data_IF_115702803516
#
_entry.id   IF_115702803516
#
_cell.length_a   1.000
_cell.length_b   1.000
_cell.length_c   1.000
_cell.angle_alpha   90.00
_cell.angle_beta   90.00
_cell.angle_gamma   90.00
#
_symmetry.space_group_name_H-M   'P 1'
#
loop_
_entity.id
_entity.type
_entity.pdbx_description
1 polymer ?
#
# COMPACT_ATOMS: atom_id res chain seq x y z
N UNK A 1 26.00 3.81 -7.15
CA UNK A 1 25.38 2.71 -5.69
C UNK A 1 25.62 3.47 -4.47
N UNK A 2 24.74 4.22 -4.39
CA UNK A 2 24.40 5.25 -3.25
C UNK A 2 24.88 4.58 -1.87
N UNK A 3 26.48 5.07 -1.28
CA UNK A 3 26.34 4.74 -0.15
C UNK A 3 25.82 4.86 1.37
N UNK A 4 24.24 4.36 1.47
CA UNK A 4 23.36 4.32 2.22
C UNK A 4 23.73 3.45 3.66
N UNK A 5 23.76 4.90 4.80
CA UNK A 5 24.22 3.90 6.20
C UNK A 5 23.08 3.63 6.24
N UNK A 6 23.34 1.84 7.08
CA UNK A 6 22.04 1.35 8.14
C UNK A 6 22.24 1.36 9.13
N UNK A 7 21.15 1.19 9.63
CA UNK A 7 20.73 1.71 11.19
C UNK A 7 20.81 -0.03 11.79
N UNK A 8 20.78 -0.08 13.38
CA UNK A 8 21.21 -1.48 13.89
C UNK A 8 19.64 -2.09 13.31
N UNK A 9 20.13 -3.25 12.55
CA UNK A 9 18.77 -4.21 12.45
C UNK A 9 18.07 -3.77 11.39
N UNK A 10 18.79 -3.20 10.29
CA UNK A 10 18.53 -2.64 9.24
C UNK A 10 19.31 -3.83 7.99
N UNK A 11 18.69 -4.39 7.17
CA UNK A 11 18.86 -4.84 6.00
C UNK A 11 18.33 -4.51 4.64
N UNK A 12 19.38 -5.13 3.80
CA UNK A 12 18.67 -4.83 1.92
C UNK A 12 18.16 -5.88 1.94
N UNK A 13 16.82 -5.88 1.10
CA UNK A 13 16.37 -7.08 0.42
C UNK A 13 16.52 -6.81 -0.90
N UNK A 14 16.57 -7.77 -2.13
CA UNK A 14 15.39 -7.51 -3.44
C UNK A 14 14.38 -7.33 -3.00
N UNK A 15 13.92 -6.41 -4.32
CA UNK A 15 12.45 -6.95 -4.59
C UNK A 15 12.08 -7.69 -5.91
N UNK A 16 13.25 -8.39 -6.52
CA UNK A 16 12.98 -9.15 -7.76
C UNK A 16 12.41 -8.52 -8.72
N UNK A 17 12.33 -7.54 -9.24
CA UNK A 17 12.35 -6.57 -9.81
C UNK A 17 13.60 -5.72 -10.69
N UNK A 18 14.01 -6.10 -11.49
CA UNK A 18 15.19 -5.31 -12.15
C UNK A 18 16.18 -5.63 -10.70
N UNK A 19 17.09 -4.43 -10.52
CA UNK A 19 17.89 -4.40 -9.38
C UNK A 19 17.62 -3.66 -8.09
N UNK A 20 16.43 -3.71 -8.00
CA UNK A 20 15.10 -2.79 -7.15
C UNK A 20 15.72 -3.29 -5.96
N UNK A 21 15.95 -2.64 -4.27
CA UNK A 21 15.83 -3.16 -3.58
C UNK A 21 15.16 -2.18 -2.26
N UNK A 22 14.65 -2.81 -1.00
CA UNK A 22 14.69 -2.21 -0.04
C UNK A 22 15.16 -2.46 0.92
N UNK A 23 14.76 -1.40 2.05
CA UNK A 23 15.92 -1.63 3.06
C UNK A 23 14.63 -2.19 4.43
N UNK A 24 14.56 -3.66 4.77
CA UNK A 24 13.91 -3.87 6.04
C UNK A 24 14.48 -3.59 7.35
N UNK A 25 13.90 -3.52 8.76
CA UNK A 25 14.16 -4.05 10.04
C UNK A 25 13.75 -5.67 10.77
N UNK A 26 14.31 -6.13 11.11
CA UNK A 26 13.69 -6.91 11.79
C UNK A 26 12.93 -7.09 13.05
N UNK A 27 13.44 -5.56 13.96
CA UNK A 27 12.59 -4.96 15.00
C UNK A 27 11.41 -4.16 14.66
N UNK A 28 11.31 -3.95 13.54
CA UNK A 28 9.80 -2.95 13.06
C UNK A 28 9.33 -4.13 12.35
N UNK A 29 7.61 -3.56 11.22
CA UNK A 29 7.09 -4.27 10.95
C UNK A 29 7.56 -4.48 9.54
N UNK A 30 7.98 -5.62 8.96
CA UNK A 30 8.20 -6.04 7.94
C UNK A 30 6.83 -6.31 6.72
N UNK A 31 7.26 -6.12 5.36
CA UNK A 31 5.79 -6.17 4.43
C UNK A 31 5.69 -7.60 4.50
N UNK A 32 4.96 -7.78 3.76
CA UNK A 32 4.03 -9.06 3.64
C UNK A 32 3.51 -8.76 2.45
N UNK A 33 3.57 -10.79 1.89
CA UNK A 33 3.13 -10.84 0.33
C UNK A 33 1.91 -9.75 -0.30
N UNK A 34 0.96 -9.19 0.73
CA UNK A 34 -0.58 -8.59 0.44
C UNK A 34 -0.01 -7.27 -0.10
N UNK A 35 1.56 -6.84 0.43
CA UNK A 35 1.85 -5.55 -0.13
C UNK A 35 2.61 -5.55 -1.98
N UNK A 36 3.08 -6.70 -2.05
CA UNK A 36 3.33 -7.24 -3.50
C UNK A 36 2.20 -7.49 -4.22
N UNK A 37 0.70 -8.22 -3.92
CA UNK A 37 -0.47 -8.21 -4.32
C UNK A 37 -0.79 -6.74 -5.01
N UNK A 38 -0.92 -6.52 -3.68
CA UNK A 38 -1.72 -4.87 -4.21
C UNK A 38 -0.98 -4.53 -5.38
N UNK A 39 0.23 -4.05 -5.32
CA UNK A 39 1.13 -3.17 -6.29
C UNK A 39 0.80 -4.11 -7.81
N UNK A 40 0.73 -5.30 -7.96
CA UNK A 40 0.37 -6.19 -9.19
C UNK A 40 -1.00 -5.98 -9.44
N UNK A 41 -2.16 -5.79 -8.49
CA UNK A 41 -3.36 -5.80 -8.69
C UNK A 41 -3.94 -4.12 -9.08
N UNK A 42 -3.44 -3.49 -9.16
CA UNK A 42 -3.49 -1.94 -8.96
C UNK A 42 -3.38 -1.69 -10.57
N UNK A 43 -4.19 -0.54 -11.43
CA UNK A 43 -4.05 -0.06 -12.77
C UNK A 43 -2.78 0.21 -13.02
N UNK A 44 -2.00 -0.48 -14.41
CA UNK A 44 -0.62 0.05 -14.93
C UNK A 44 -0.45 1.30 -15.09
N UNK A 45 0.83 1.68 -15.30
CA UNK A 45 1.04 2.90 -16.24
C UNK A 45 0.98 4.13 -15.63
N UNK A 46 0.08 4.55 -14.45
CA UNK A 46 -0.44 5.20 -13.76
C UNK A 46 0.61 6.28 -13.69
N UNK A 47 0.95 7.97 -13.69
CA UNK A 47 2.07 8.65 -13.31
C UNK A 47 2.50 9.45 -12.36
N UNK A 48 1.17 9.79 -11.54
CA UNK A 48 1.41 10.48 -10.57
C UNK A 48 0.60 9.89 -9.46
N UNK A 49 0.95 8.43 -8.30
CA UNK A 49 0.85 7.54 -7.53
C UNK A 49 1.09 8.00 -6.03
N UNK A 50 -0.06 7.59 -5.29
CA UNK A 50 0.36 8.11 -3.45
C UNK A 50 0.43 6.56 -3.21
N UNK A 51 1.17 6.51 -2.11
CA UNK A 51 1.03 5.34 -1.17
C UNK A 51 0.42 5.86 -0.06
N UNK A 52 -0.65 5.36 0.71
CA UNK A 52 -1.16 6.15 1.66
C UNK A 52 -1.01 4.68 3.28
N UNK A 53 -0.03 5.11 4.25
CA UNK A 53 -0.01 3.96 4.68
C UNK A 53 1.79 3.67 4.39
N UNK A 54 2.40 4.24 3.87
CA UNK A 54 3.11 3.42 2.75
C UNK A 54 4.18 2.65 3.69
N UNK A 55 4.26 2.48 5.13
CA UNK A 55 5.31 1.78 6.26
C UNK A 55 6.82 1.77 4.97
N UNK A 56 7.48 0.78 5.24
CA UNK A 56 8.67 1.40 4.66
C UNK A 56 8.82 1.18 3.06
N UNK A 57 7.46 1.95 2.11
CA UNK A 57 7.47 2.32 1.08
C UNK A 57 7.63 1.01 0.06
N UNK A 58 6.93 0.05 0.39
CA UNK A 58 7.50 -1.41 -0.16
C UNK A 58 6.26 -1.38 -1.34
N UNK A 59 5.01 -0.77 -0.59
CA UNK A 59 4.05 -1.11 -2.21
C UNK A 59 4.40 -0.36 -3.11
N UNK A 60 4.51 1.34 -3.29
CA UNK A 60 4.92 2.65 -3.99
C UNK A 60 6.46 1.92 -4.92
N UNK A 61 7.21 1.51 -4.08
CA UNK A 61 8.62 1.03 -4.67
C UNK A 61 7.75 -0.39 -5.55
N UNK A 62 7.88 -1.25 -4.85
CA UNK A 62 7.23 -2.42 -6.17
C UNK A 62 5.92 -2.28 -6.75
N UNK A 63 5.33 -1.23 -7.19
CA UNK A 63 4.81 -0.63 -7.75
C UNK A 63 5.86 0.46 -8.86
N UNK A 64 6.67 0.90 -8.94
CA UNK A 64 7.67 1.32 -9.73
C UNK A 64 7.76 0.11 -10.18
N UNK A 65 8.43 -0.69 -9.84
CA UNK A 65 9.39 -2.05 -10.44
C UNK A 65 8.43 -2.62 -11.45
N UNK A 66 7.20 -3.26 -10.82
CA UNK A 66 6.27 -3.37 -11.93
C UNK A 66 5.99 -2.78 -13.18
N UNK A 67 6.25 -0.95 -13.33
CA UNK A 67 5.79 -0.41 -14.27
C UNK A 67 7.29 0.13 -15.32
N UNK A 68 8.55 -0.02 -15.05
CA UNK A 68 9.47 -0.38 -15.34
C UNK A 68 9.96 0.67 -17.13
N UNK A 69 8.47 -0.74 -17.47
CA UNK A 69 8.48 -0.18 -19.33
C UNK A 69 7.66 0.82 -19.58
N UNK A 70 6.76 1.73 -18.49
CA UNK A 70 6.04 3.14 -18.16
C UNK A 70 6.06 3.73 -16.97
N UNK A 71 7.55 3.88 -16.71
CA UNK A 71 7.07 4.28 -14.87
C UNK A 71 6.14 5.17 -14.58
N UNK A 72 6.11 5.60 -13.71
CA UNK A 72 5.42 6.76 -12.94
C UNK A 72 6.63 7.96 -13.01
N UNK A 73 6.21 8.88 -13.08
CA UNK A 73 6.87 10.50 -12.74
C UNK A 73 6.95 11.14 -11.33
N UNK A 74 6.10 10.49 -10.80
CA UNK A 74 6.16 10.75 -9.11
C UNK A 74 5.59 9.94 -8.42
N UNK A 75 6.11 9.59 -7.46
CA UNK A 75 5.57 8.52 -6.46
C UNK A 75 5.75 9.06 -5.08
N UNK A 76 4.34 9.68 -4.18
CA UNK A 76 4.84 9.89 -2.92
C UNK A 76 4.70 9.03 -1.67
N UNK A 77 5.30 8.44 -0.97
CA UNK A 77 4.97 7.78 0.46
C UNK A 77 4.51 8.57 1.39
N UNK A 78 3.45 8.17 1.89
CA UNK A 78 2.85 9.18 3.23
C UNK A 78 2.37 7.87 4.40
N UNK A 79 3.71 8.38 5.44
CA UNK A 79 3.80 7.64 6.37
C UNK A 79 4.07 8.30 7.76
N UNK A 80 3.09 7.72 8.97
CA UNK A 80 2.64 8.89 10.24
C UNK A 80 4.47 8.12 10.92
N UNK A 81 4.54 7.03 10.99
CA UNK A 81 5.92 6.71 11.55
C UNK A 81 7.32 7.32 11.06
N UNK A 82 7.85 8.01 11.78
CA UNK A 82 9.23 8.73 11.57
C UNK A 82 10.15 7.43 10.90
N UNK A 83 9.98 6.25 11.71
CA UNK A 83 11.01 5.24 11.62
C UNK A 83 11.62 4.53 10.39
N UNK A 84 9.73 4.54 9.88
CA UNK A 84 9.41 4.15 8.96
C UNK A 84 9.75 4.75 7.81
N UNK A 85 8.80 6.09 7.97
CA UNK A 85 9.10 7.10 6.80
C UNK A 85 11.04 7.14 6.52
N UNK A 86 11.85 7.28 7.60
CA UNK A 86 13.25 7.33 7.25
C UNK A 86 14.03 5.98 6.42
N UNK A 87 13.52 4.92 7.19
CA UNK A 87 13.73 3.67 6.38
C UNK A 87 13.01 4.02 4.49
N UNK A 88 12.22 4.83 4.33
CA UNK A 88 11.55 4.69 2.93
C UNK A 88 12.96 5.37 2.42
N UNK A 89 13.18 6.96 2.93
CA UNK A 89 13.78 7.51 2.27
C UNK A 89 15.27 6.97 2.03
N UNK A 90 15.76 5.89 2.71
CA UNK A 90 16.94 5.03 2.45
C UNK A 90 17.02 4.30 1.20
N UNK A 91 15.30 3.76 1.09
CA UNK A 91 15.49 2.81 0.22
C UNK A 91 14.99 3.69 -0.89
N UNK A 92 14.79 4.93 -1.31
CA UNK A 92 14.95 6.03 -2.61
C UNK A 92 16.14 5.83 -2.97
N UNK A 93 16.52 6.36 -2.00
CA UNK A 93 18.32 7.02 -1.81
C UNK A 93 19.13 5.86 -3.15
N UNK A 94 18.88 4.55 -1.73
CA UNK A 94 19.46 3.31 -2.69
C UNK A 94 19.27 2.90 -3.71
N UNK A 95 18.42 3.07 -4.27
CA UNK A 95 18.00 3.08 -5.77
C UNK A 95 17.79 4.23 -6.78
N UNK A 96 18.57 5.25 -6.50
CA UNK A 96 19.08 6.80 -7.09
C UNK A 96 17.72 7.32 -7.65
N UNK A 97 16.29 6.78 -6.85
CA UNK A 97 14.65 7.11 -7.47
C UNK A 97 14.56 8.33 -6.57
N UNK A 98 15.59 9.57 -5.93
CA UNK A 98 15.09 10.66 -5.54
C UNK A 98 14.40 12.18 -6.24
N UNK A 99 14.78 11.26 -7.55
CA UNK A 99 14.07 12.68 -8.81
C UNK A 99 12.52 11.95 -8.87
N UNK A 100 11.94 10.55 -8.42
CA UNK A 100 10.53 10.28 -8.78
C UNK A 100 10.21 10.02 -7.50
N UNK A 101 10.68 9.93 -6.35
CA UNK A 101 9.86 9.67 -4.79
C UNK A 101 10.21 10.71 -3.74
N UNK A 102 9.50 10.79 -3.66
CA UNK A 102 8.88 11.63 -2.28
C UNK A 102 8.94 11.34 -1.16
N UNK A 103 9.04 11.45 0.08
CA UNK A 103 8.71 10.86 1.39
C UNK A 103 8.06 11.44 2.31
N UNK A 104 6.50 11.91 2.48
CA UNK A 104 6.10 12.79 3.41
C UNK A 104 5.68 12.08 4.60
N UNK A 105 6.34 12.65 5.83
CA UNK A 105 6.32 12.41 7.23
C UNK A 105 5.14 12.75 8.11
N UNK A 106 4.10 12.17 7.93
CA UNK A 106 2.85 13.38 8.42
C UNK A 106 1.47 12.41 8.58
N UNK A 107 0.58 12.58 9.22
CA UNK A 107 -0.23 11.76 9.09
C UNK A 107 -0.93 12.24 7.68
N UNK A 108 -2.10 11.13 7.36
CA UNK A 108 -2.09 11.10 6.19
C UNK A 108 -3.94 11.99 6.06
N UNK A 109 -4.37 12.37 7.46
CA UNK A 109 -5.56 13.98 7.47
C UNK A 109 -4.86 15.27 7.58
N UNK A 110 -3.47 15.23 7.23
CA UNK A 110 -2.63 16.49 7.07
C UNK A 110 -1.71 16.21 5.70
N UNK A 111 -2.27 15.95 5.05
CA UNK A 111 -1.77 15.29 3.41
C UNK A 111 -2.24 16.19 2.60
N UNK A 112 -1.87 17.31 1.59
CA UNK A 112 -2.65 18.08 0.73
C UNK A 112 -2.19 17.93 -0.01
N UNK A 113 -1.56 17.12 -0.77
CA UNK A 113 -1.17 16.26 -2.08
C UNK A 113 -2.41 16.54 -3.37
N UNK A 114 -2.61 16.72 -4.29
CA UNK A 114 -3.51 16.39 -5.40
C UNK A 114 -3.40 16.40 -6.49
N UNK A 115 -4.29 15.66 -7.74
CA UNK A 115 -4.40 15.64 -8.69
C UNK A 115 -3.60 14.03 -8.48
N UNK A 116 -3.53 13.22 -8.35
CA UNK A 116 -3.31 11.92 -8.38
C UNK A 116 -3.90 10.64 -9.05
N UNK A 117 -3.24 10.33 -10.36
CA UNK A 117 -3.64 9.31 -11.10
C UNK A 117 -3.87 7.86 -10.16
N UNK A 118 -3.22 7.91 -9.09
CA UNK A 118 -3.55 6.65 -8.39
C UNK A 118 -3.30 6.84 -7.09
N UNK A 119 -4.09 6.22 -5.60
CA UNK A 119 -4.02 5.60 -4.87
C UNK A 119 -3.55 4.56 -4.08
N UNK A 120 -2.42 3.96 -3.81
CA UNK A 120 -2.31 2.45 -3.35
C UNK A 120 -2.76 2.78 -1.22
N UNK A 121 -3.07 1.53 -1.27
CA UNK A 121 -2.89 1.92 0.75
C UNK A 121 -2.91 0.43 0.71
N UNK A 122 -2.34 -0.30 1.31
CA UNK A 122 -2.17 -1.14 2.65
C UNK A 122 -2.09 -1.01 3.54
N UNK A 123 -3.28 -0.28 4.67
CA UNK A 123 -3.91 0.24 5.95
C UNK A 123 -3.03 -1.06 6.82
N UNK A 124 -2.94 -0.99 7.92
CA UNK A 124 -3.40 -1.76 9.23
C UNK A 124 -4.54 -2.15 9.61
N UNK A 125 -4.72 -3.62 9.73
CA UNK A 125 -5.75 -4.26 9.74
C UNK A 125 -6.82 -4.50 10.98
N UNK A 126 -5.90 -4.01 12.12
CA UNK A 126 -6.90 -4.33 13.28
C UNK A 126 -7.65 -3.32 13.93
N UNK A 127 -9.07 -3.14 14.08
CA UNK A 127 -9.50 -1.91 15.16
C UNK A 127 -8.57 -2.11 16.26
N UNK A 128 -8.92 -0.65 16.95
CA UNK A 128 -8.47 -0.63 18.08
C UNK A 128 -8.95 -1.27 19.01
N UNK A 129 -8.86 -1.60 19.90
CA UNK A 129 -9.52 -2.47 21.32
C UNK A 129 -9.46 -4.52 20.83
N UNK A 130 -8.83 -4.84 19.89
CA UNK A 130 -8.53 -6.30 19.54
C UNK A 130 -7.26 -6.69 20.18
N UNK A 131 -7.45 -6.48 21.85
CA UNK A 131 -6.63 -7.66 23.19
C UNK A 131 -4.86 -7.87 22.53
N UNK A 132 -4.17 -6.62 22.12
CA UNK A 132 -2.74 -7.04 22.34
C UNK A 132 -2.30 -6.17 23.32
N UNK A 133 -0.86 -6.74 23.92
CA UNK A 133 0.00 -6.67 25.46
C UNK A 133 0.28 -5.58 24.90
N UNK A 134 1.03 -4.40 26.01
CA UNK A 134 1.70 -3.46 25.58
C UNK A 134 3.37 -3.45 25.71
N UNK A 135 3.56 -4.83 25.29
CA UNK A 135 5.13 -4.94 24.86
C UNK A 135 5.37 -4.39 23.69
N UNK A 136 4.43 -4.62 22.59
CA UNK A 136 5.16 -4.30 21.33
C UNK A 136 4.17 -3.37 20.38
N UNK A 137 4.46 -1.71 20.87
CA UNK A 137 3.83 -1.05 20.89
C UNK A 137 4.13 0.40 18.94
N UNK A 138 5.36 -0.58 18.59
CA UNK A 138 5.67 -0.23 17.44
C UNK A 138 4.96 -1.28 16.18
N UNK A 139 4.60 -2.97 16.92
CA UNK A 139 4.36 -3.57 16.34
C UNK A 139 2.57 -3.45 16.28
N UNK A 140 1.95 -3.34 17.22
CA UNK A 140 0.69 -2.86 17.56
C UNK A 140 0.25 -1.25 17.13
N UNK A 141 1.10 -0.50 16.63
CA UNK A 141 0.65 0.80 16.01
C UNK A 141 0.75 0.37 14.40
N UNK A 142 1.07 -0.30 13.65
CA UNK A 142 1.06 -0.98 12.32
C UNK A 142 0.15 -2.00 12.36
N UNK A 143 -0.14 -2.80 12.52
CA UNK A 143 -1.76 -3.50 12.70
C UNK A 143 -2.65 -3.04 13.41
N UNK A 144 -3.11 -1.74 14.11
CA UNK A 144 -3.79 -1.43 14.89
C UNK A 144 -4.60 0.02 13.76
N UNK A 145 -6.00 0.45 13.89
CA UNK A 145 -6.77 1.41 13.71
C UNK A 145 -6.36 2.47 14.80
N UNK A 146 -5.70 2.05 15.61
CA UNK A 146 -5.35 3.38 16.60
C UNK A 146 -5.05 4.85 16.22
N UNK A 147 -4.83 4.71 14.71
CA UNK A 147 -4.15 6.44 14.27
C UNK A 147 -5.53 6.68 13.35
N UNK A 148 -5.68 5.77 12.92
CA UNK A 148 -6.56 5.88 11.19
C UNK A 148 -7.44 4.54 11.23
N UNK A 149 -8.83 5.45 10.76
CA UNK A 149 -10.16 4.54 10.44
C UNK A 149 -9.92 4.26 8.90
N UNK A 150 -10.40 3.25 8.41
CA UNK A 150 -11.25 3.49 7.19
C UNK A 150 -12.00 4.55 6.26
N UNK A 151 -12.65 5.19 7.52
CA UNK A 151 -13.36 6.43 6.53
C UNK A 151 -12.26 7.29 6.35
N UNK A 152 -11.58 7.92 7.44
CA UNK A 152 -10.28 8.81 7.17
C UNK A 152 -9.29 8.27 6.09
N UNK A 153 -9.12 6.74 5.61
CA UNK A 153 -8.25 6.44 4.35
C UNK A 153 -8.83 6.74 3.05
N UNK A 154 -10.15 6.45 3.07
CA UNK A 154 -11.23 6.49 1.85
C UNK A 154 -11.07 7.81 1.69
N UNK A 155 -11.42 9.09 2.79
CA UNK A 155 -11.91 10.80 2.36
C UNK A 155 -10.63 10.97 2.45
N UNK A 156 -9.24 10.33 2.36
CA UNK A 156 -7.85 10.89 2.19
C UNK A 156 -7.65 10.71 0.86
N UNK A 157 -8.05 9.52 0.39
CA UNK A 157 -7.83 8.90 -1.22
C UNK A 157 -8.66 9.70 -2.04
N UNK A 158 -9.66 10.09 -1.64
CA UNK A 158 -10.93 10.94 -2.64
C UNK A 158 -10.53 12.19 -2.75
N UNK A 159 -9.65 12.73 -1.37
CA UNK A 159 -9.38 14.08 -1.70
C UNK A 159 -8.35 14.49 -2.50
N UNK A 160 -7.52 13.21 -2.94
CA UNK A 160 -6.20 13.32 -3.44
C UNK A 160 -5.95 12.57 -4.87
N UNK A 161 -6.98 11.91 -5.05
CA UNK A 161 -7.06 11.66 -6.38
C UNK A 161 -7.72 12.96 -7.00
N UNK A 162 -7.38 13.10 -8.40
CA UNK A 162 -8.26 13.89 -9.90
C UNK A 162 -9.44 13.01 -10.21
N UNK A 163 -10.27 13.65 -10.69
CA UNK A 163 -11.92 12.73 -11.09
C UNK A 163 -11.46 11.65 -12.06
N UNK A 164 -12.03 10.77 -12.22
CA UNK A 164 -11.37 9.52 -12.97
C UNK A 164 -9.83 8.71 -12.59
N UNK A 165 -9.20 9.21 -11.34
CA UNK A 165 -8.38 8.49 -10.71
C UNK A 165 -8.74 7.32 -9.86
N UNK A 166 -7.85 6.05 -9.75
CA UNK A 166 -8.40 5.12 -9.08
C UNK A 166 -7.91 4.82 -7.50
N UNK A 167 -8.32 4.46 -6.95
CA UNK A 167 -8.08 3.97 -5.57
C UNK A 167 -7.84 2.63 -5.29
N UNK A 168 -6.92 1.51 -5.21
CA UNK A 168 -6.36 0.71 -4.98
C UNK A 168 -6.09 0.36 -3.53
N UNK A 169 -7.02 -0.69 -2.96
CA UNK A 169 -6.81 -0.94 -1.38
C UNK A 169 -7.21 -2.19 -1.11
N UNK A 170 -5.92 -2.77 -0.46
CA UNK A 170 -5.87 -4.31 0.38
C UNK A 170 -6.62 -4.15 1.72
N UNK A 171 -7.36 -5.15 2.00
CA UNK A 171 -8.33 -4.80 3.50
C UNK A 171 -8.30 -6.75 3.60
N UNK A 172 -8.58 -6.90 5.33
CA UNK A 172 -9.30 -7.98 5.42
C UNK A 172 -10.83 -8.49 4.93
N UNK A 173 -11.12 -9.64 4.19
CA UNK A 173 -11.99 -9.78 3.91
C UNK A 173 -13.11 -9.94 4.65
N UNK A 174 -13.00 -10.25 5.59
CA UNK A 174 -14.62 -9.86 6.69
C UNK A 174 -15.13 -7.93 6.82
N UNK A 175 -13.95 -7.53 6.17
CA UNK A 175 -14.78 -5.71 6.10
C UNK A 175 -14.91 -5.35 5.01
N UNK A 176 -15.28 -6.08 3.92
CA UNK A 176 -15.51 -6.18 2.47
C UNK A 176 -16.58 -5.05 2.53
N UNK A 177 -17.38 -5.57 3.02
CA UNK A 177 -19.14 -4.99 3.04
C UNK A 177 -18.12 -3.46 3.46
N UNK A 178 -18.28 -3.06 4.52
CA UNK A 178 -17.90 -1.86 5.09
C UNK A 178 -16.46 -0.66 4.12
N UNK A 179 -15.59 -1.63 3.58
CA UNK A 179 -15.07 -0.88 2.65
C UNK A 179 -15.55 -0.06 1.60
N UNK A 180 -16.75 -1.08 1.01
CA UNK A 180 -17.56 -0.77 -0.18
C UNK A 180 -18.19 0.45 0.31
N UNK A 181 -18.67 0.05 1.33
CA UNK A 181 -19.80 0.92 1.73
C UNK A 181 -19.38 2.47 1.90
N UNK A 182 -18.25 2.54 2.43
CA UNK A 182 -17.94 4.17 2.84
C UNK A 182 -17.03 4.44 1.69
N UNK A 183 -16.18 3.78 0.35
CA UNK A 183 -16.54 3.97 -0.94
C UNK A 183 -17.00 4.75 -1.15
N UNK A 184 -18.29 4.11 -1.45
CA UNK A 184 -19.33 4.67 -1.97
C UNK A 184 -20.35 5.50 -1.34
N UNK A 185 -20.39 5.70 -0.46
CA UNK A 185 -20.64 6.92 0.37
C UNK A 185 -20.13 8.37 0.36
N UNK A 186 -18.66 7.72 -0.09
CA UNK A 186 -18.04 9.12 -0.31
C UNK A 186 -18.14 9.59 -1.58
N UNK A 187 -18.33 8.66 -2.61
CA UNK A 187 -18.36 9.30 -4.34
C UNK A 187 -17.72 8.52 -5.08
N UNK A 188 -16.93 7.71 -4.35
CA UNK A 188 -16.09 6.33 -5.42
C UNK A 188 -17.09 5.31 -6.32
N UNK A 189 -17.01 4.91 -7.39
CA UNK A 189 -17.59 3.86 -8.06
C UNK A 189 -16.69 2.93 -7.90
N UNK A 190 -17.20 1.69 -7.22
CA UNK A 190 -16.69 -0.01 -7.29
C UNK A 190 -16.10 -0.47 -8.87
N UNK A 191 -15.04 -0.55 -9.09
CA UNK A 191 -14.61 -0.99 -10.22
C UNK A 191 -14.41 -2.68 -10.48
N UNK A 192 -13.59 -3.43 -9.18
CA UNK A 192 -12.96 -4.72 -9.01
C UNK A 192 -12.91 -5.13 -8.30
N UNK A 193 -13.35 -6.15 -7.64
CA UNK A 193 -13.05 -6.73 -6.48
C UNK A 193 -12.20 -8.07 -6.40
N UNK A 194 -11.08 -8.75 -6.05
CA UNK A 194 -10.70 -9.54 -5.93
C UNK A 194 -10.58 -10.34 -4.61
N UNK A 195 -10.92 -11.44 -4.45
CA UNK A 195 -10.91 -12.17 -3.04
C UNK A 195 -9.48 -12.78 -3.44
N UNK A 196 -8.68 -12.83 -2.10
CA UNK A 196 -7.30 -13.59 -1.84
C UNK A 196 -7.22 -14.84 -0.45
N UNK A 197 -7.12 -15.71 -0.96
CA UNK A 197 -7.13 -17.41 0.02
C UNK A 197 -5.93 -17.57 0.28
N UNK A 198 -5.71 -18.04 1.12
CA UNK A 198 -3.83 -18.79 1.47
C UNK A 198 -3.60 -19.58 0.69
N UNK A 199 -4.73 -20.73 0.33
CA UNK A 199 -4.67 -21.81 -0.42
C UNK A 199 -6.24 -21.84 -1.16
N UNK A 200 -5.64 -22.94 -2.43
CA UNK A 200 -6.86 -23.12 -2.84
C UNK A 200 -8.30 -23.80 -2.34
N UNK A 201 -9.30 -23.34 -2.42
CA UNK A 201 -10.28 -24.05 -1.90
C UNK A 201 -10.75 -23.00 -0.32
N UNK A 202 -9.60 -22.58 0.04
CA UNK A 202 -9.65 -22.09 1.23
C UNK A 202 -10.76 -20.46 1.13
N UNK A 203 -11.12 -20.14 2.60
CA UNK A 203 -12.07 -18.95 2.50
C UNK A 203 -11.12 -18.10 2.22
N UNK A 204 -11.34 -16.71 1.74
CA UNK A 204 -10.50 -15.18 1.48
C UNK A 204 -10.66 -14.66 2.80
N UNK A 205 -8.58 -14.54 3.04
CA UNK A 205 -8.96 -13.97 4.59
C UNK A 205 -8.81 -12.15 4.37
N UNK A 206 -8.40 -11.63 2.70
CA UNK A 206 -7.75 -10.32 2.29
C UNK A 206 -8.73 -9.91 1.15
N UNK A 207 -9.31 -9.12 0.75
CA UNK A 207 -9.56 -8.21 -0.55
C UNK A 207 -9.11 -7.24 -1.27
N UNK A 208 -8.85 -7.35 -2.24
CA UNK A 208 -8.20 -6.17 -3.33
C UNK A 208 -9.56 -5.60 -3.60
N UNK A 209 -9.57 -4.41 -3.64
CA UNK A 209 -10.28 -3.66 -4.28
C UNK A 209 -9.94 -2.37 -4.84
N UNK A 210 -10.17 -2.06 -6.49
CA UNK A 210 -10.20 -0.82 -6.85
C UNK A 210 -11.42 -0.22 -7.04
N UNK A 211 -11.02 0.81 -7.08
CA UNK A 211 -12.45 2.37 -7.19
C UNK A 211 -11.84 3.20 -8.14
N UNK A 212 -13.07 3.82 -8.32
CA UNK A 212 -12.88 5.13 -9.43
C UNK A 212 -13.76 6.19 -8.70
N UNK A 213 -12.66 7.61 -8.80
CA UNK A 213 -13.24 8.48 -8.29
C UNK A 213 -14.38 8.84 -8.92
N UNK A 214 -15.48 9.92 -8.88
CA UNK A 214 -16.66 10.63 -9.43
C UNK A 214 -17.00 9.32 -11.01
N UNK A 215 -17.14 7.89 -10.65
CA UNK A 215 -17.74 7.12 -11.73
C UNK A 215 -18.89 6.71 -11.40
N UNK A 216 -19.64 5.93 -12.25
CA UNK A 216 -20.84 4.97 -11.60
C UNK A 216 -19.67 3.60 -11.45
N UNK A 217 -20.93 3.46 -10.62
CA UNK A 217 -20.39 1.72 -10.25
C UNK A 217 -20.39 0.84 -11.33
N UNK A 218 -19.34 0.14 -11.83
CA UNK A 218 -18.86 -1.12 -12.63
C UNK A 218 -18.34 -2.26 -12.27
N UNK A 219 -18.99 -2.57 -11.31
CA UNK A 219 -18.18 -3.45 -10.12
C UNK A 219 -18.09 -5.41 -10.99
N UNK A 220 -16.81 -5.28 -10.51
CA UNK A 220 -16.82 -6.95 -11.36
C UNK A 220 -15.63 -7.55 -10.41
N UNK A 221 -16.35 -8.52 -10.14
CA UNK A 221 -15.98 -9.77 -8.59
C UNK A 221 -15.07 -10.44 -10.19
N UNK A 222 -13.89 -10.85 -9.57
CA UNK A 222 -13.05 -11.54 -10.15
C UNK A 222 -12.21 -12.67 -9.23
N UNK A 223 -11.94 -13.70 -10.42
CA UNK A 223 -11.58 -15.19 -9.76
C UNK A 223 -10.65 -14.87 -8.54
N UNK A 224 -10.44 -15.30 -7.26
CA UNK A 224 -9.73 -14.98 -6.32
C UNK A 224 -7.99 -15.32 -6.64
N UNK A 225 -7.57 -14.56 -6.26
CA UNK A 225 -6.16 -15.02 -5.88
C UNK A 225 -5.69 -15.81 -4.76
N UNK A 226 -4.71 -16.74 -5.61
CA UNK A 226 -3.92 -17.89 -4.13
C UNK A 226 -2.87 -17.70 -4.10
N UNK A 227 -2.60 -16.79 -2.92
CA UNK A 227 -1.30 -16.58 -2.05
C UNK A 227 -0.58 -17.55 -1.80
N UNK A 228 -0.25 -18.65 -2.54
CA UNK A 228 1.04 -19.42 -2.48
C UNK A 228 2.21 -18.88 -2.32
N UNK A 229 2.93 -18.93 -1.48
CA UNK A 229 4.93 -18.74 -1.23
C UNK A 229 5.34 -18.85 -2.59
N UNK A 230 5.22 -20.20 -3.15
CA UNK A 230 5.69 -20.54 -4.53
C UNK A 230 5.41 -19.33 -5.67
N UNK A 231 4.38 -18.59 -5.48
CA UNK A 231 4.07 -17.63 -6.71
C UNK A 231 4.96 -16.57 -6.48
N UNK A 232 5.89 -15.77 -5.43
CA UNK A 232 6.50 -15.13 -5.26
C UNK A 232 7.77 -15.02 -5.52
N UNK A 233 8.54 -16.45 -5.72
CA UNK A 233 9.68 -16.65 -5.96
C UNK A 233 9.69 -16.80 -7.50
N UNK A 234 10.42 -15.57 -8.01
CA UNK A 234 10.20 -15.21 -9.27
C UNK A 234 10.79 -16.13 -10.70
N UNK A 235 9.96 -16.92 -11.27
CA UNK A 235 9.98 -17.55 -12.23
C UNK A 235 9.04 -16.75 -13.44
#
# INVERSE_FOLDING_TARGET
MSNVNLSLGEKIESLMLGDLKIIQNDNLYKFTSDSVILSRFAPMGKKRVLDLCSGSGIVGLHYYGVNLSNPPTLVTLCEIQPSLAKMSEKSVELNDLSKVFEVCNIPLQQFKGRDYDLVLCNPPYQKAGSGFSPLDEHISTCRTELKVTLKEIVDAAYCTLKSGGCFSICHKAERAAELVFEAVKRGFGPSKLTPVSAKSGEEPYLVLCEFVKDRKPTFKLTLPIVNDSKNFSGK
#
